data_IF_306826509485
#
_entry.id   IF_306826509485
#
_cell.length_a   1.000
_cell.length_b   1.000
_cell.length_c   1.000
_cell.angle_alpha   90.00
_cell.angle_beta   90.00
_cell.angle_gamma   90.00
#
_symmetry.space_group_name_H-M   'P 1'
#
loop_
_entity.id
_entity.type
_entity.pdbx_description
1 polymer ?
#
# COMPACT_ATOMS: atom_id res chain seq x y z
N UNK A 1 -88.76 16.21 -10.02
CA UNK A 1 -89.02 17.30 -9.08
C UNK A 1 -87.81 17.87 -9.04
N UNK A 2 -87.76 19.00 -9.65
CA UNK A 2 -86.46 19.90 -9.16
C UNK A 2 -84.72 19.96 -9.44
N UNK A 3 -84.60 20.10 -10.59
CA UNK A 3 -82.73 21.06 -10.81
C UNK A 3 -82.50 22.01 -9.95
N UNK A 4 -81.44 22.00 -9.16
CA UNK A 4 -80.37 23.13 -8.97
C UNK A 4 -79.08 22.46 -8.58
N UNK A 5 -77.87 22.77 -9.24
CA UNK A 5 -77.24 24.29 -8.76
C UNK A 5 -76.17 23.75 -10.10
N UNK A 6 -75.64 25.29 -10.85
CA UNK A 6 -74.39 25.52 -11.64
C UNK A 6 -72.98 25.59 -10.32
N UNK A 7 -71.68 24.85 -11.08
CA UNK A 7 -70.69 25.57 -10.62
C UNK A 7 -69.47 25.82 -12.18
N UNK A 8 -69.51 26.83 -12.86
CA UNK A 8 -68.68 27.21 -13.48
C UNK A 8 -67.29 26.58 -14.32
N UNK A 9 -66.87 26.38 -14.77
CA UNK A 9 -65.09 25.52 -15.15
C UNK A 9 -64.76 27.11 -15.98
N UNK A 10 -63.59 27.55 -15.32
CA UNK A 10 -62.58 28.56 -16.17
C UNK A 10 -61.33 27.21 -16.26
N UNK A 11 -61.18 27.44 -17.75
CA UNK A 11 -60.03 26.94 -18.10
C UNK A 11 -59.00 27.68 -17.26
N UNK A 12 -57.40 27.04 -17.81
CA UNK A 12 -56.68 27.39 -17.18
C UNK A 12 -55.28 26.85 -18.59
N UNK A 13 -55.07 27.64 -19.42
CA UNK A 13 -53.42 27.02 -20.08
C UNK A 13 -52.59 26.83 -19.64
N UNK A 14 -51.54 25.56 -19.69
CA UNK A 14 -51.04 24.99 -19.04
C UNK A 14 -49.24 25.73 -19.91
N UNK A 15 -49.13 26.32 -19.48
CA UNK A 15 -47.55 26.67 -19.53
C UNK A 15 -46.54 25.85 -19.47
N UNK A 16 -46.36 24.95 -20.32
CA UNK A 16 -45.17 23.74 -20.24
C UNK A 16 -43.73 24.73 -20.31
N UNK A 17 -43.40 24.77 -19.34
CA UNK A 17 -41.99 25.88 -18.98
C UNK A 17 -40.89 24.35 -19.35
N UNK A 18 -39.60 24.27 -20.39
CA UNK A 18 -38.71 23.42 -20.50
C UNK A 18 -38.14 24.18 -19.60
N UNK A 19 -37.44 23.68 -18.90
CA UNK A 19 -35.89 23.47 -17.94
C UNK A 19 -34.92 23.12 -19.11
N UNK A 20 -34.30 23.71 -19.70
CA UNK A 20 -32.93 23.14 -20.30
C UNK A 20 -32.26 23.57 -19.29
N UNK A 21 -31.87 22.41 -18.77
CA UNK A 21 -30.37 21.57 -17.65
C UNK A 21 -29.31 22.01 -18.26
N UNK A 22 -28.79 23.33 -18.59
CA UNK A 22 -27.20 22.91 -19.11
C UNK A 22 -26.28 22.41 -18.29
N UNK A 23 -25.93 20.88 -18.84
CA UNK A 23 -25.17 20.01 -18.09
C UNK A 23 -24.16 21.05 -18.44
N UNK A 24 -23.12 21.88 -17.52
CA UNK A 24 -21.88 22.35 -17.40
C UNK A 24 -21.05 20.67 -17.30
N UNK A 25 -20.51 20.28 -18.24
CA UNK A 25 -19.82 18.84 -17.99
C UNK A 25 -18.47 19.40 -17.51
N UNK A 26 -18.34 19.68 -15.96
CA UNK A 26 -16.85 20.21 -15.78
C UNK A 26 -15.83 19.17 -16.53
N UNK A 27 -15.07 19.64 -17.38
CA UNK A 27 -13.79 18.74 -18.26
C UNK A 27 -13.02 18.82 -17.02
N UNK A 28 -12.21 17.60 -16.60
CA UNK A 28 -11.41 17.24 -15.67
C UNK A 28 -10.14 18.47 -15.54
N UNK A 29 -9.94 19.08 -14.88
CA UNK A 29 -9.32 20.13 -14.45
C UNK A 29 -7.54 19.11 -15.32
N UNK A 30 -7.18 19.78 -15.89
CA UNK A 30 -5.50 19.49 -16.47
C UNK A 30 -4.66 19.96 -15.56
N UNK A 31 -3.92 18.45 -15.13
CA UNK A 31 -2.72 18.38 -14.19
C UNK A 31 -1.83 19.57 -14.76
N UNK A 32 -1.17 20.65 -13.98
CA UNK A 32 -0.24 21.43 -14.15
C UNK A 32 1.01 20.56 -14.54
N UNK A 33 1.48 21.16 -16.04
CA UNK A 33 2.95 20.62 -15.76
C UNK A 33 3.77 21.07 -15.29
N UNK A 34 5.08 19.95 -14.91
CA UNK A 34 5.57 19.75 -13.95
C UNK A 34 5.17 20.02 -12.14
N UNK A 35 4.31 19.68 -12.06
CA UNK A 35 3.64 19.84 -10.71
C UNK A 35 4.05 18.23 -10.59
N UNK A 36 3.75 17.78 -9.29
CA UNK A 36 4.14 16.36 -8.92
C UNK A 36 3.56 15.27 -9.62
N UNK A 37 1.84 15.70 -9.67
CA UNK A 37 1.07 14.66 -9.91
C UNK A 37 1.08 14.58 -11.75
N UNK A 38 1.90 15.64 -12.50
CA UNK A 38 1.84 15.75 -13.91
C UNK A 38 2.94 14.71 -14.11
N UNK A 39 4.33 15.14 -13.34
CA UNK A 39 4.96 14.11 -13.19
C UNK A 39 5.00 12.71 -13.18
N UNK A 40 4.28 12.02 -12.49
CA UNK A 40 4.23 11.26 -11.93
C UNK A 40 3.17 10.31 -13.07
N UNK A 41 2.56 11.27 -13.56
CA UNK A 41 1.66 10.63 -15.18
C UNK A 41 1.93 10.27 -15.99
N UNK A 42 3.00 11.41 -16.42
CA UNK A 42 4.26 11.37 -17.34
C UNK A 42 5.35 10.19 -17.29
N UNK A 43 5.80 9.54 -16.24
CA UNK A 43 6.49 8.42 -15.82
C UNK A 43 5.65 7.57 -15.67
N UNK A 44 4.74 7.10 -15.87
CA UNK A 44 3.58 5.94 -16.20
C UNK A 44 2.78 6.30 -17.30
N UNK A 45 3.22 7.11 -18.08
CA UNK A 45 2.49 7.35 -19.41
C UNK A 45 2.88 6.36 -20.35
N UNK A 46 1.72 6.33 -21.37
CA UNK A 46 2.67 5.60 -22.70
C UNK A 46 3.27 6.11 -23.51
N UNK A 47 3.08 7.16 -24.09
CA UNK A 47 3.88 8.04 -24.76
C UNK A 47 5.05 8.44 -24.17
N UNK A 48 5.67 8.89 -25.06
CA UNK A 48 6.84 9.20 -24.83
C UNK A 48 7.05 10.37 -23.96
N UNK A 49 8.26 10.77 -23.53
CA UNK A 49 8.57 11.95 -22.51
C UNK A 49 9.31 13.32 -23.58
N UNK A 50 9.03 13.68 -24.19
CA UNK A 50 9.82 14.77 -24.12
C UNK A 50 10.69 15.77 -23.12
N UNK A 51 11.70 15.59 -22.77
CA UNK A 51 12.24 16.40 -21.69
C UNK A 51 12.19 15.74 -20.30
N UNK A 52 12.55 14.56 -20.47
CA UNK A 52 12.15 13.75 -19.08
C UNK A 52 13.54 13.73 -18.58
N UNK A 53 14.37 14.26 -19.12
CA UNK A 53 15.51 14.13 -18.10
C UNK A 53 15.94 15.82 -17.04
N UNK A 54 14.88 16.53 -17.25
CA UNK A 54 14.69 17.53 -16.75
C UNK A 54 13.78 17.65 -15.19
N UNK A 55 12.97 16.36 -15.32
CA UNK A 55 12.31 16.36 -14.26
C UNK A 55 12.34 14.74 -13.66
N UNK A 56 13.89 14.44 -14.27
CA UNK A 56 14.23 12.90 -13.10
C UNK A 56 15.56 13.36 -12.52
N UNK A 57 15.67 13.48 -11.19
CA UNK A 57 16.97 13.63 -10.59
C UNK A 57 17.35 12.65 -9.55
N UNK A 58 18.04 13.23 -8.37
CA UNK A 58 18.52 12.37 -6.97
C UNK A 58 19.21 10.61 -7.81
N UNK A 59 18.81 9.69 -6.94
CA UNK A 59 19.06 8.76 -7.38
C UNK A 59 19.10 8.41 -8.94
N UNK A 60 17.76 8.92 -9.64
CA UNK A 60 17.33 8.11 -10.88
C UNK A 60 18.19 8.97 -12.17
N UNK A 61 19.00 10.19 -11.74
CA UNK A 61 19.51 10.66 -12.51
C UNK A 61 20.17 10.06 -13.83
N UNK A 62 21.19 9.01 -13.34
CA UNK A 62 21.67 8.24 -14.50
C UNK A 62 20.55 7.70 -15.31
N UNK A 63 19.50 7.18 -14.85
CA UNK A 63 18.26 7.08 -15.96
C UNK A 63 17.44 8.31 -16.69
N UNK A 64 17.59 9.49 -16.66
CA UNK A 64 16.45 10.47 -17.19
C UNK A 64 16.44 10.07 -18.65
N UNK A 65 16.88 9.52 -19.61
CA UNK A 65 17.25 9.43 -20.91
C UNK A 65 16.55 8.03 -20.94
N UNK A 66 16.69 6.89 -20.05
CA UNK A 66 15.96 5.95 -20.74
C UNK A 66 14.45 5.91 -20.57
N UNK A 67 13.76 4.99 -21.61
CA UNK A 67 12.27 4.59 -21.65
C UNK A 67 11.57 4.60 -20.19
N UNK A 68 10.65 5.33 -19.94
CA UNK A 68 10.08 5.58 -18.32
C UNK A 68 9.33 3.95 -18.17
N UNK A 69 9.10 3.48 -17.12
CA UNK A 69 8.06 2.35 -16.93
C UNK A 69 7.18 2.26 -17.20
N UNK A 70 6.47 3.79 -17.76
CA UNK A 70 4.84 3.70 -18.86
C UNK A 70 5.02 3.18 -19.67
N UNK A 71 5.98 3.70 -20.33
CA UNK A 71 6.13 3.52 -21.90
C UNK A 71 6.52 2.10 -22.34
N UNK A 72 6.94 0.82 -21.43
CA UNK A 72 7.82 -0.29 -21.30
C UNK A 72 6.28 -0.97 -20.95
N UNK A 73 5.25 -0.82 -20.37
CA UNK A 73 4.44 -1.56 -19.74
C UNK A 73 3.21 -2.01 -20.51
N UNK A 74 3.01 -3.11 -20.56
CA UNK A 74 1.70 -4.34 -21.43
C UNK A 74 0.89 -3.47 -21.33
N UNK A 75 0.00 -3.48 -22.98
CA UNK A 75 -0.57 -3.07 -23.37
C UNK A 75 -2.17 -2.79 -22.68
N UNK A 76 -2.96 -3.96 -21.90
CA UNK A 76 -3.58 -4.20 -20.75
C UNK A 76 -3.05 -3.83 -19.24
N UNK A 77 -2.44 -3.45 -18.68
CA UNK A 77 -1.52 -3.05 -17.96
C UNK A 77 -2.71 -1.75 -17.28
N UNK A 78 -3.21 -1.70 -16.19
CA UNK A 78 -4.11 -0.68 -15.41
C UNK A 78 -3.08 0.35 -14.83
N UNK A 79 -3.10 1.90 -14.52
CA UNK A 79 -1.76 1.99 -13.64
C UNK A 79 -3.15 2.90 -12.72
N UNK A 80 -2.97 2.85 -11.68
CA UNK A 80 -3.30 3.86 -10.44
C UNK A 80 -2.46 4.68 -9.86
N UNK A 81 -2.92 6.09 -9.51
CA UNK A 81 -1.77 7.04 -8.74
C UNK A 81 -2.86 7.27 -8.16
N UNK A 82 -2.04 7.61 -6.87
CA UNK A 82 -2.85 8.06 -5.90
C UNK A 82 -1.58 8.82 -4.66
N UNK A 83 -1.92 10.28 -4.37
CA UNK A 83 -0.27 10.93 -3.36
C UNK A 83 -1.29 10.62 -2.35
N UNK A 84 -0.05 10.28 -1.48
CA UNK A 84 0.59 9.24 -0.02
C UNK A 84 0.26 11.40 0.98
N UNK A 85 1.55 11.96 0.55
CA UNK A 85 1.65 13.15 1.13
C UNK A 85 2.41 14.22 0.02
N UNK A 86 2.24 15.23 -0.21
CA UNK A 86 2.54 16.25 -0.68
C UNK A 86 2.50 18.03 0.17
N UNK A 87 3.95 18.28 0.00
CA UNK A 87 3.71 20.02 0.59
C UNK A 87 4.78 20.29 -0.79
N UNK A 88 5.32 21.89 0.31
CA UNK A 88 5.89 22.93 -1.13
C UNK A 88 7.27 22.16 -1.48
N UNK A 89 8.03 21.05 -1.07
CA UNK A 89 9.18 20.65 -0.99
C UNK A 89 9.23 19.13 -1.42
N UNK A 90 8.75 17.91 -0.38
CA UNK A 90 8.39 16.95 -1.09
C UNK A 90 7.24 16.62 -1.49
N UNK A 91 6.94 15.57 -2.37
CA UNK A 91 5.63 14.66 -2.94
C UNK A 91 5.82 13.58 -2.93
N UNK A 92 4.93 12.43 -2.18
CA UNK A 92 4.83 11.42 -2.13
C UNK A 92 3.81 10.59 -3.00
N UNK A 93 3.85 9.43 -3.74
CA UNK A 93 2.68 8.80 -4.46
C UNK A 93 2.79 7.47 -4.43
N UNK A 94 1.74 6.80 -4.09
CA UNK A 94 1.88 5.17 -4.27
C UNK A 94 1.42 5.00 -5.90
N UNK A 95 1.73 4.22 -6.75
CA UNK A 95 1.62 3.80 -8.06
C UNK A 95 1.54 2.18 -7.77
N UNK A 96 0.11 1.66 -8.39
CA UNK A 96 -0.48 0.46 -8.38
C UNK A 96 -0.59 0.53 -9.24
N UNK A 97 0.61 -0.49 -10.34
CA UNK A 97 0.59 -0.88 -12.25
C UNK A 97 0.24 -2.44 -12.22
N UNK A 98 -0.65 -2.82 -12.83
CA UNK A 98 -0.85 -4.72 -13.13
C UNK A 98 -2.21 -4.47 -13.71
N UNK A 99 -2.37 -6.21 -13.95
CA UNK A 99 -3.64 -6.41 -15.09
C UNK A 99 -4.26 -7.51 -14.07
N UNK A 100 -5.31 -8.06 -14.47
CA UNK A 100 -6.12 -9.37 -13.69
C UNK A 100 -5.10 -10.16 -12.86
N UNK A 101 -3.83 -10.26 -13.61
CA UNK A 101 -3.19 -11.70 -12.65
C UNK A 101 -1.99 -10.91 -12.10
N UNK A 102 -1.42 -9.88 -12.21
CA UNK A 102 -0.44 -9.48 -11.55
C UNK A 102 -0.40 -7.84 -11.28
N UNK A 103 -0.31 -7.99 -10.37
CA UNK A 103 -0.48 -6.10 -9.41
C UNK A 103 0.86 -6.19 -8.88
N UNK A 104 1.49 -4.75 -8.51
CA UNK A 104 2.71 -4.45 -8.13
C UNK A 104 2.83 -2.99 -8.04
N UNK A 105 3.04 -2.58 -6.71
CA UNK A 105 3.17 -1.03 -6.04
C UNK A 105 4.54 -0.65 -6.01
N UNK A 106 4.86 0.44 -6.37
CA UNK A 106 5.73 1.16 -6.55
C UNK A 106 5.38 2.70 -5.29
N UNK A 107 6.68 3.31 -4.98
CA UNK A 107 6.39 4.79 -4.43
C UNK A 107 7.42 5.48 -5.12
N UNK A 108 7.03 6.71 -5.68
CA UNK A 108 7.46 7.59 -5.98
C UNK A 108 7.81 8.85 -4.96
N UNK A 109 8.90 9.11 -4.84
CA UNK A 109 9.82 10.44 -4.23
C UNK A 109 10.13 11.36 -5.55
N UNK A 110 9.18 12.79 -4.61
CA UNK A 110 10.16 13.91 -5.67
C UNK A 110 10.23 15.00 -4.89
N UNK A 111 11.09 15.78 -5.08
CA UNK A 111 11.46 16.64 -4.19
C UNK A 111 11.37 18.24 -5.22
N UNK A 112 11.34 19.08 -4.92
CA UNK A 112 11.51 20.38 -4.91
C UNK A 112 12.68 20.89 -4.99
N UNK A 113 13.51 21.56 -6.15
CA UNK A 113 14.53 22.03 -6.00
C UNK A 113 15.08 23.73 -6.17
N UNK A 114 13.44 23.88 -5.94
CA UNK A 114 13.42 25.57 -6.10
C UNK A 114 13.53 26.19 -7.82
N UNK A 115 13.97 25.17 -8.49
CA UNK A 115 13.87 25.60 -10.15
C UNK A 115 12.73 24.54 -10.48
N UNK A 116 12.18 23.72 -9.75
CA UNK A 116 10.98 22.83 -10.37
C UNK A 116 11.00 21.42 -9.39
N UNK A 117 9.84 20.25 -9.77
CA UNK A 117 10.20 19.45 -9.13
C UNK A 117 10.59 18.30 -9.65
N UNK A 118 11.33 17.34 -9.23
CA UNK A 118 11.85 16.37 -9.47
C UNK A 118 11.70 14.86 -8.87
N UNK A 119 11.45 13.61 -9.96
CA UNK A 119 11.12 12.42 -9.53
C UNK A 119 12.84 11.99 -9.23
N UNK A 120 13.05 12.01 -7.52
CA UNK A 120 13.90 11.75 -6.87
C UNK A 120 14.63 10.42 -6.37
N UNK A 121 13.56 9.12 -6.51
CA UNK A 121 13.76 8.09 -6.35
C UNK A 121 12.48 7.33 -6.35
N UNK A 122 12.59 6.28 -6.70
CA UNK A 122 11.66 4.88 -7.03
C UNK A 122 11.94 3.65 -6.01
N UNK A 123 10.78 3.51 -5.67
CA UNK A 123 11.10 2.19 -4.49
C UNK A 123 9.72 1.19 -5.34
N UNK A 124 10.17 -0.29 -5.25
CA UNK A 124 9.04 -0.94 -4.80
C UNK A 124 9.80 -2.19 -4.05
N UNK A 125 8.86 -2.94 -3.56
CA UNK A 125 9.53 -3.91 -2.34
C UNK A 125 9.93 -4.82 -3.27
N UNK A 126 11.78 -4.87 -2.95
CA UNK A 126 12.24 -5.96 -4.25
C UNK A 126 12.55 -7.59 -3.19
N UNK A 127 12.39 -8.40 -3.65
CA UNK A 127 12.87 -9.97 -2.84
C UNK A 127 13.00 -10.10 -3.74
N UNK A 128 14.21 -11.08 -3.77
CA UNK A 128 15.00 -12.23 -4.85
C UNK A 128 14.33 -12.78 -5.33
N UNK A 129 15.06 -13.67 -6.82
CA UNK A 129 14.43 -14.37 -7.44
C UNK A 129 14.15 -15.67 -6.56
N UNK A 130 15.15 -16.16 -5.55
CA UNK A 130 15.36 -17.14 -4.64
C UNK A 130 13.53 -17.71 -4.08
N UNK A 131 13.10 -15.72 -3.35
CA UNK A 131 11.84 -16.14 -3.08
C UNK A 131 10.79 -16.66 -3.61
N UNK A 132 10.50 -16.09 -4.69
CA UNK A 132 9.55 -17.00 -5.55
C UNK A 132 9.56 -17.99 -6.11
N UNK A 133 10.99 -18.42 -6.26
CA UNK A 133 11.01 -19.99 -6.50
C UNK A 133 10.37 -20.83 -5.10
N UNK A 134 11.37 -20.61 -4.36
CA UNK A 134 10.92 -21.18 -3.35
C UNK A 134 9.26 -21.18 -2.94
N UNK A 135 8.30 -19.87 -3.29
CA UNK A 135 7.15 -19.82 -3.10
C UNK A 135 6.19 -21.19 -4.15
N UNK A 136 6.82 -20.96 -5.09
CA UNK A 136 6.25 -21.67 -6.57
C UNK A 136 6.55 -22.92 -5.81
N UNK A 137 7.98 -23.56 -5.37
CA UNK A 137 7.80 -24.64 -5.22
C UNK A 137 7.33 -25.40 -4.11
N UNK A 138 6.78 -24.77 -3.47
CA UNK A 138 5.45 -24.74 -2.09
C UNK A 138 4.27 -24.72 -2.77
N UNK A 139 4.06 -24.18 -3.68
CA UNK A 139 2.33 -24.06 -4.23
C UNK A 139 2.68 -25.20 -5.13
N UNK A 140 3.90 -26.15 -5.75
CA UNK A 140 3.57 -27.37 -6.89
C UNK A 140 3.72 -28.70 -5.81
N UNK A 141 3.50 -28.57 -4.52
CA UNK A 141 4.39 -29.67 -3.67
C UNK A 141 2.27 -30.59 -3.53
N UNK A 142 2.53 -31.63 -3.57
CA UNK A 142 1.42 -32.33 -3.34
C UNK A 142 1.37 -32.73 -2.14
N UNK A 143 0.05 -32.36 -1.32
CA UNK A 143 -0.14 -32.53 0.05
C UNK A 143 0.87 -32.19 1.16
N UNK A 144 0.86 -30.59 0.84
CA UNK A 144 2.11 -30.16 1.48
C UNK A 144 1.64 -29.91 3.25
N UNK A 145 2.49 -30.15 4.04
CA UNK A 145 1.85 -30.20 5.26
C UNK A 145 1.74 -28.92 5.92
N UNK A 146 0.97 -28.82 7.32
CA UNK A 146 0.54 -27.70 7.85
C UNK A 146 1.81 -26.34 7.53
N UNK A 147 3.27 -26.49 8.08
CA UNK A 147 4.31 -25.39 8.09
C UNK A 147 4.17 -25.02 6.68
N UNK A 148 4.22 -26.23 5.29
CA UNK A 148 4.60 -25.74 4.03
C UNK A 148 3.45 -24.71 3.83
N UNK A 149 1.67 -25.06 3.66
CA UNK A 149 1.15 -24.56 3.31
C UNK A 149 0.91 -22.99 4.21
N UNK A 150 2.08 -22.79 5.69
CA UNK A 150 1.64 -21.44 6.21
C UNK A 150 2.74 -20.82 5.69
N UNK A 151 3.70 -21.57 5.48
CA UNK A 151 5.08 -20.23 4.87
C UNK A 151 4.69 -19.85 3.49
N UNK A 152 3.86 -20.79 2.73
CA UNK A 152 3.10 -20.38 1.32
C UNK A 152 2.54 -19.51 1.57
N UNK A 153 1.19 -19.35 2.37
CA UNK A 153 0.53 -18.19 2.39
C UNK A 153 1.65 -16.71 3.08
N UNK A 154 2.04 -17.11 4.08
CA UNK A 154 2.78 -15.95 4.30
C UNK A 154 3.92 -15.31 3.35
N UNK A 155 4.26 -16.30 2.61
CA UNK A 155 5.02 -15.87 1.13
C UNK A 155 4.41 -15.04 0.06
N UNK A 156 2.86 -15.78 0.10
CA UNK A 156 1.87 -15.04 -0.95
C UNK A 156 1.49 -13.63 -0.48
N UNK A 157 1.43 -13.00 0.94
CA UNK A 157 1.09 -12.41 1.92
C UNK A 157 2.14 -11.15 1.29
N UNK A 158 3.55 -11.36 1.66
CA UNK A 158 5.01 -10.76 1.84
C UNK A 158 4.88 -10.34 0.46
N UNK A 159 4.59 -10.70 -1.06
CA UNK A 159 4.55 -10.45 -2.25
C UNK A 159 3.20 -9.42 -3.06
N UNK A 160 2.38 -9.13 -1.77
CA UNK A 160 0.94 -9.23 -2.22
C UNK A 160 0.44 -7.29 -2.13
N UNK A 161 0.02 -7.17 -2.95
CA UNK A 161 -0.02 -5.82 -2.91
C UNK A 161 -0.68 -5.05 -1.80
N UNK A 162 -0.70 -3.72 -1.61
CA UNK A 162 -1.27 -2.93 -0.65
C UNK A 162 -2.73 -2.87 0.02
N UNK A 163 -3.51 -3.05 -1.33
CA UNK A 163 -5.02 -3.08 -1.20
C UNK A 163 -5.23 -4.61 -0.52
N UNK A 164 -4.59 -5.52 -1.01
CA UNK A 164 -4.44 -7.22 -0.46
C UNK A 164 -4.06 -7.09 1.11
N UNK A 165 -2.97 -6.92 1.34
CA UNK A 165 -2.55 -5.77 2.78
C UNK A 165 -3.19 -5.74 3.76
N UNK A 166 -4.07 -4.46 3.14
CA UNK A 166 -5.27 -3.56 3.62
C UNK A 166 -6.73 -5.01 4.10
N UNK A 167 -6.58 -5.48 3.30
CA UNK A 167 -7.91 -6.54 3.03
C UNK A 167 -7.80 -7.28 4.44
N UNK A 168 -6.31 -7.72 4.23
CA UNK A 168 -5.86 -9.01 5.37
C UNK A 168 -5.69 -8.62 6.53
N UNK A 169 -5.50 -7.43 7.24
CA UNK A 169 -5.96 -6.87 8.13
C UNK A 169 -6.66 -6.54 8.86
N UNK A 170 -8.01 -5.97 7.80
CA UNK A 170 -8.97 -5.72 8.05
C UNK A 170 -9.89 -6.96 8.38
N UNK A 171 -9.55 -8.31 7.92
CA UNK A 171 -10.31 -9.49 7.82
C UNK A 171 -9.75 -10.01 9.41
N UNK A 172 -8.54 -9.77 9.73
CA UNK A 172 -8.13 -10.38 10.54
C UNK A 172 -8.14 -9.67 12.03
N UNK A 173 -8.66 -8.11 12.14
CA UNK A 173 -8.50 -7.27 13.24
C UNK A 173 -8.58 -7.87 14.55
N UNK A 174 -9.62 -8.62 14.87
CA UNK A 174 -9.15 -8.93 16.43
C UNK A 174 -8.09 -9.81 16.76
N UNK A 175 -7.80 -10.44 15.70
CA UNK A 175 -6.47 -11.32 16.26
C UNK A 175 -5.35 -10.56 15.82
N UNK A 176 -5.27 -9.19 15.35
CA UNK A 176 -4.15 -8.91 15.16
C UNK A 176 -4.47 -7.87 17.06
N UNK A 177 -5.31 -7.38 17.26
CA UNK A 177 -5.82 -6.74 18.72
C UNK A 177 -5.18 -7.65 19.63
N UNK A 178 -5.32 -8.93 19.41
CA UNK A 178 -4.94 -10.36 20.54
C UNK A 178 -3.41 -10.04 20.60
N UNK A 179 -3.17 -9.98 19.22
CA UNK A 179 -1.57 -10.03 19.13
C UNK A 179 -0.83 -9.35 20.19
N UNK A 180 -1.08 -8.03 19.73
CA UNK A 180 -0.67 -7.01 20.68
C UNK A 180 -1.04 -6.60 21.91
N UNK A 181 -2.02 -7.11 22.71
CA UNK A 181 -2.49 -7.22 23.81
C UNK A 181 -1.00 -8.28 24.55
N UNK A 182 -1.18 -9.85 23.94
CA UNK A 182 0.29 -10.30 24.29
C UNK A 182 1.57 -9.61 24.02
N UNK A 183 1.85 -9.28 23.16
CA UNK A 183 3.03 -8.52 23.00
C UNK A 183 3.64 -7.81 23.89
N UNK A 184 2.52 -6.88 24.32
CA UNK A 184 2.51 -5.73 25.21
C UNK A 184 2.61 -6.57 26.61
N UNK A 185 2.27 -7.63 26.72
CA UNK A 185 2.47 -8.21 28.36
C UNK A 185 3.78 -8.94 28.48
N UNK A 186 4.19 -9.16 27.18
CA UNK A 186 5.49 -9.84 27.61
C UNK A 186 6.79 -9.35 28.14
N UNK A 187 6.97 -9.32 29.33
CA UNK A 187 8.11 -8.88 30.37
C UNK A 187 9.82 -8.36 29.06
N UNK A 188 9.64 -9.78 28.64
CA UNK A 188 10.95 -9.27 27.62
C UNK A 188 10.74 -8.26 26.43
N UNK A 189 11.62 -7.56 25.90
CA UNK A 189 11.39 -6.92 24.67
C UNK A 189 12.44 -7.67 23.40
N UNK A 190 12.48 -9.19 23.74
CA UNK A 190 13.33 -9.84 22.45
C UNK A 190 12.39 -9.98 21.82
N UNK A 191 12.78 -9.65 19.96
CA UNK A 191 11.74 -10.43 19.43
C UNK A 191 11.25 -11.84 19.29
N UNK A 192 10.17 -11.97 18.83
CA UNK A 192 9.63 -13.15 18.87
C UNK A 192 9.06 -14.33 17.65
N UNK A 193 9.57 -15.14 17.18
CA UNK A 193 9.25 -15.49 16.02
C UNK A 193 8.62 -16.89 15.71
N UNK A 194 7.64 -16.87 15.08
CA UNK A 194 6.40 -17.69 14.80
C UNK A 194 7.26 -18.58 14.82
N UNK A 195 7.89 -19.16 14.26
CA UNK A 195 8.72 -20.81 14.20
C UNK A 195 10.44 -20.18 14.17
N UNK A 196 10.76 -20.98 15.17
CA UNK A 196 12.38 -21.37 15.86
C UNK A 196 12.60 -21.93 14.51
N UNK A 197 13.68 -21.27 13.84
CA UNK A 197 15.19 -21.70 12.45
C UNK A 197 15.50 -22.43 12.56
N UNK A 198 16.48 -22.30 13.85
CA UNK A 198 17.72 -23.15 14.64
C UNK A 198 17.54 -24.57 15.21
N UNK A 199 18.00 -25.70 14.24
CA UNK A 199 17.79 -26.91 14.82
C UNK A 199 18.97 -26.69 16.08
N UNK A 200 18.01 -26.96 17.59
CA UNK A 200 18.88 -26.97 18.66
C UNK A 200 18.74 -25.75 19.37
N UNK A 201 18.12 -24.86 18.92
CA UNK A 201 17.66 -23.79 20.05
C UNK A 201 16.68 -24.05 20.80
N UNK A 202 17.09 -23.32 22.57
CA UNK A 202 16.24 -23.91 23.44
C UNK A 202 14.70 -23.60 23.30
N UNK A 203 13.52 -24.51 23.24
CA UNK A 203 11.94 -24.02 23.10
C UNK A 203 12.00 -22.30 23.91
N UNK A 204 10.97 -22.26 23.26
CA UNK A 204 10.81 -20.60 23.80
C UNK A 204 10.34 -20.65 24.51
N UNK A 205 10.18 -19.40 25.68
CA UNK A 205 10.00 -19.16 27.41
C UNK A 205 8.30 -19.36 26.88
N UNK A 206 7.76 -19.64 27.97
CA UNK A 206 6.46 -20.49 28.10
C UNK A 206 5.59 -19.32 28.13
N UNK A 207 5.76 -17.73 28.34
CA UNK A 207 5.53 -16.59 28.19
C UNK A 207 4.94 -15.89 26.69
N UNK A 208 5.81 -16.08 25.68
CA UNK A 208 5.69 -16.20 23.97
C UNK A 208 4.93 -17.22 23.51
N UNK A 209 4.72 -18.12 23.76
CA UNK A 209 4.33 -19.85 22.80
C UNK A 209 3.07 -19.01 22.36
N UNK A 210 1.82 -17.55 23.20
CA UNK A 210 0.65 -17.64 22.82
C UNK A 210 1.03 -16.41 21.64
N UNK A 211 1.61 -15.32 21.90
CA UNK A 211 2.68 -14.74 20.69
C UNK A 211 2.85 -15.50 19.76
N UNK A 212 3.73 -16.88 19.47
CA UNK A 212 3.50 -17.62 18.39
C UNK A 212 2.49 -18.21 17.82
N UNK A 213 1.49 -18.37 18.29
CA UNK A 213 0.65 -19.11 18.00
C UNK A 213 -0.74 -18.09 17.38
N UNK A 214 -0.43 -16.89 17.64
CA UNK A 214 -1.28 -15.52 17.74
C UNK A 214 -0.63 -15.31 16.13
N UNK A 215 0.62 -15.37 16.01
CA UNK A 215 2.16 -15.03 14.69
C UNK A 215 1.20 -15.62 13.65
N UNK A 216 1.13 -17.11 14.16
CA UNK A 216 0.94 -17.97 13.64
C UNK A 216 -0.35 -17.91 12.53
N UNK A 217 -1.30 -17.76 13.33
CA UNK A 217 -2.69 -17.37 12.59
C UNK A 217 -2.58 -16.57 12.07
N UNK A 218 -1.97 -15.54 12.28
CA UNK A 218 -2.25 -14.30 11.30
C UNK A 218 -1.35 -14.54 9.99
N UNK A 219 -0.63 -15.33 9.57
CA UNK A 219 0.57 -15.71 8.84
C UNK A 219 1.49 -14.96 8.70
N UNK A 220 1.68 -14.40 10.04
CA UNK A 220 3.32 -13.55 10.30
C UNK A 220 4.46 -14.18 10.87
N UNK A 221 5.55 -13.83 10.44
CA UNK A 221 6.60 -14.38 10.97
C UNK A 221 7.46 -13.73 12.24
N UNK A 222 6.96 -12.40 12.44
CA UNK A 222 7.63 -11.92 13.48
C UNK A 222 7.21 -10.61 14.48
N UNK A 223 7.10 -10.73 15.51
CA UNK A 223 7.03 -9.81 16.38
C UNK A 223 8.39 -8.61 17.21
N UNK A 224 8.48 -8.11 16.58
CA UNK A 224 9.65 -7.23 17.35
C UNK A 224 9.47 -5.55 17.77
N UNK A 225 10.13 -5.18 18.75
CA UNK A 225 10.67 -3.21 19.21
C UNK A 225 11.31 -2.88 18.36
N UNK A 226 11.24 -2.51 17.21
CA UNK A 226 12.13 -1.87 16.09
C UNK A 226 12.93 -0.74 16.73
N UNK A 227 14.50 -0.28 16.82
CA UNK A 227 14.82 0.35 17.36
C UNK A 227 14.85 2.38 16.41
N UNK A 228 14.36 1.58 15.10
CA UNK A 228 13.92 2.65 13.97
C UNK A 228 12.89 3.37 14.29
N UNK A 229 12.17 2.04 15.03
CA UNK A 229 10.63 2.89 15.27
C UNK A 229 10.51 2.54 16.78
N UNK A 230 10.49 4.15 17.54
CA UNK A 230 10.73 3.82 19.17
C UNK A 230 9.51 3.96 19.52
N UNK A 231 8.87 2.71 20.28
CA UNK A 231 7.67 2.64 21.55
C UNK A 231 6.85 2.31 20.14
N UNK A 232 7.20 1.84 19.26
CA UNK A 232 6.44 0.66 18.17
C UNK A 232 6.39 -0.34 17.98
N UNK A 233 5.30 -1.30 18.06
CA UNK A 233 4.99 -2.77 17.73
C UNK A 233 5.24 -3.06 16.28
N UNK A 234 6.35 -3.79 15.83
CA UNK A 234 6.50 -4.13 14.07
C UNK A 234 6.00 -5.63 14.02
N UNK A 235 5.26 -6.00 14.07
CA UNK A 235 4.37 -7.75 13.16
C UNK A 235 4.70 -7.74 11.20
N UNK A 236 5.72 -8.50 10.97
CA UNK A 236 6.84 -8.90 10.16
C UNK A 236 5.58 -10.12 9.16
N UNK A 237 4.99 -9.86 7.98
CA UNK A 237 4.72 -11.01 7.90
C UNK A 237 5.81 -11.86 6.67
N UNK A 238 7.20 -11.32 6.27
CA UNK A 238 7.88 -11.55 5.55
C UNK A 238 8.89 -10.77 5.17
N UNK A 239 9.89 -11.38 4.46
CA UNK A 239 11.26 -10.33 3.69
C UNK A 239 12.20 -11.10 3.21
N UNK A 240 13.10 -10.65 3.06
CA UNK A 240 14.65 -11.17 2.68
C UNK A 240 15.73 -9.78 2.78
N UNK A 241 16.25 -10.18 3.49
CA UNK A 241 17.39 -9.44 3.78
C UNK A 241 17.08 -7.99 4.58
N UNK A 242 16.70 -6.74 4.40
CA UNK A 242 16.46 -5.53 4.82
C UNK A 242 15.40 -5.40 4.15
N UNK A 243 14.34 -6.07 2.99
CA UNK A 243 13.35 -5.83 2.63
C UNK A 243 12.25 -6.77 3.49
N UNK A 244 11.66 -5.63 3.53
CA UNK A 244 10.45 -6.37 4.53
C UNK A 244 9.20 -5.64 4.30
N UNK A 245 8.03 -6.69 4.77
CA UNK A 245 6.45 -6.01 4.72
C UNK A 245 5.90 -6.17 5.96
N UNK A 246 5.01 -5.33 6.60
CA UNK A 246 4.44 -6.14 7.72
C UNK A 246 3.75 -4.77 8.38
N UNK A 247 2.91 -4.54 9.72
CA UNK A 247 2.09 -4.08 9.79
C UNK A 247 2.51 -3.38 11.60
N UNK A 248 2.88 -2.01 11.57
CA UNK A 248 3.07 -1.20 12.96
C UNK A 248 1.67 -0.82 13.66
N UNK A 249 1.65 -1.29 14.86
CA UNK A 249 1.00 -0.70 15.91
C UNK A 249 1.77 0.07 16.67
N UNK A 250 1.13 1.11 16.68
CA UNK A 250 1.66 3.08 17.28
C UNK A 250 0.30 3.10 18.44
N UNK A 251 1.32 2.65 19.47
CA UNK A 251 0.47 3.36 21.04
C UNK A 251 0.73 4.57 21.44
N UNK A 252 0.06 5.08 21.71
CA UNK A 252 0.70 6.68 22.63
C UNK A 252 2.54 6.41 22.83
N UNK A 253 2.95 7.57 22.07
CA UNK A 253 4.27 7.23 22.51
C UNK A 253 5.00 6.94 21.75
N UNK A 254 4.39 5.92 20.49
CA UNK A 254 5.01 5.31 19.04
C UNK A 254 5.32 6.85 18.28
N UNK A 255 6.94 6.52 17.64
CA UNK A 255 7.26 7.66 16.58
C UNK A 255 7.14 6.94 15.16
N UNK A 256 5.80 6.81 15.00
CA UNK A 256 5.65 6.44 13.54
C UNK A 256 6.77 6.85 12.73
N UNK A 257 7.20 5.51 12.26
CA UNK A 257 8.98 6.08 10.93
C UNK A 257 8.10 7.10 9.75
N UNK A 258 9.09 7.62 9.69
CA UNK A 258 8.87 9.00 7.95
C UNK A 258 8.96 7.76 7.21
N UNK A 259 7.89 8.38 5.93
CA UNK A 259 8.05 7.59 4.41
C UNK A 259 9.83 8.33 4.16
N UNK A 260 10.31 7.27 3.50
CA UNK A 260 11.71 7.96 3.04
C UNK A 260 12.10 7.21 1.67
N UNK A 261 12.79 7.78 0.69
CA UNK A 261 13.53 6.44 -0.07
C UNK A 261 13.92 5.16 -0.04
N UNK A 262 14.71 5.26 1.84
CA UNK A 262 14.80 4.08 2.27
C UNK A 262 15.33 4.84 3.98
N UNK A 263 14.96 3.82 5.37
CA UNK A 263 14.74 2.29 5.22
C UNK A 263 12.93 2.46 5.13
N UNK A 264 12.56 2.98 5.64
CA UNK A 264 11.17 2.68 5.39
C UNK A 264 10.30 3.50 3.89
N UNK A 265 10.06 2.35 2.83
CA UNK A 265 9.95 3.23 1.71
C UNK A 265 7.97 3.31 1.18
N UNK A 266 7.18 2.44 2.59
CA UNK A 266 6.03 3.05 2.86
C UNK A 266 5.75 2.46 3.91
N UNK A 267 4.89 3.51 4.72
CA UNK A 267 4.03 3.43 5.67
C UNK A 267 2.92 4.29 5.71
N UNK A 268 1.60 3.81 6.29
CA UNK A 268 0.18 4.55 5.64
C UNK A 268 -0.70 3.89 6.84
N UNK A 269 -1.50 4.53 7.12
CA UNK A 269 -2.46 4.37 8.24
C UNK A 269 -3.47 3.73 7.79
N UNK A 270 -4.18 2.39 8.25
CA UNK A 270 -4.89 1.63 8.03
C UNK A 270 -6.11 1.37 8.47
N UNK A 271 -5.48 1.67 9.91
CA UNK A 271 -6.85 1.87 10.66
C UNK A 271 -6.62 2.76 12.43
N UNK A 272 -7.17 2.85 12.97
CA UNK A 272 -6.62 3.87 14.46
C UNK A 272 -5.85 2.56 15.23
N UNK A 273 -4.67 3.91 15.07
CA UNK A 273 -3.22 3.08 15.47
C UNK A 273 -2.67 2.18 14.72
N UNK A 274 -3.16 1.60 13.66
CA UNK A 274 -1.89 0.79 12.86
C UNK A 274 -2.00 1.49 11.27
N UNK A 275 -0.53 0.94 10.99
CA UNK A 275 -0.10 1.17 9.97
C UNK A 275 0.65 0.08 9.18
N UNK A 276 0.52 -0.54 7.77
CA UNK A 276 1.13 -0.88 6.56
C UNK A 276 2.72 -0.15 6.68
N UNK A 277 3.70 -1.25 6.48
CA UNK A 277 4.77 -0.53 5.65
C UNK A 277 5.39 -1.36 5.34
N UNK A 278 6.53 -1.02 4.48
CA UNK A 278 7.29 -1.66 3.59
C UNK A 278 8.68 -1.00 3.31
N UNK A 279 9.78 -2.16 3.64
CA UNK A 279 11.34 -1.64 3.87
C UNK A 279 12.03 -1.94 2.59
N UNK A 280 13.20 -1.14 2.42
CA UNK A 280 14.44 -1.68 1.20
C UNK A 280 15.64 -1.23 2.22
#
# INVERSE_FOLDING_TARGET
MALSTLIRRRGSALVLSVVLLCGCGEQPAQTPEGSPAWIVERFYGREPWPGQARYIGGELAPYANQPSPGSQRPADARVTIRPIRQDTHEAVFAVTLGDATSVQDAYLFLNNQGDGWQLVAYRMLWLPPLFYEMADSLAARPDPDEQSRRTLRAMRLATASDSVLRAHFLANRAGFNALVQHTMALADSSPVQADSYEQGSPPPPADQLRVRDDLRALDLDMATRDRNAPGCLLFHIGGMMDNSVGYLYAPSGCRVPAMTPGPFIYVEQIAPGWYLYKTT
#
